data_IF_600309700700
#
_entry.id   IF_600309700700
#
_cell.length_a   1.000
_cell.length_b   1.000
_cell.length_c   1.000
_cell.angle_alpha   90.00
_cell.angle_beta   90.00
_cell.angle_gamma   90.00
#
_symmetry.space_group_name_H-M   'P 1'
#
loop_
_entity.id
_entity.type
_entity.pdbx_description
1 polymer ?
#
# COMPACT_ATOMS: atom_id res chain seq x y z
N UNK A 1 15.40 -2.26 -5.77
CA UNK A 1 15.08 -3.06 -5.00
C UNK A 1 13.88 -4.04 -4.96
N UNK A 2 13.46 -5.36 -5.10
CA UNK A 2 12.94 -6.09 -4.47
C UNK A 2 12.94 -6.56 -2.98
N UNK A 3 12.05 -6.23 -2.34
CA UNK A 3 12.33 -6.79 -0.89
C UNK A 3 10.92 -7.27 -0.52
N UNK A 4 11.02 -8.68 0.33
CA UNK A 4 10.26 -9.55 0.67
C UNK A 4 11.01 -10.18 1.55
N UNK A 5 9.83 -11.08 2.13
CA UNK A 5 10.10 -11.96 3.30
C UNK A 5 11.21 -12.90 2.82
N UNK A 6 12.62 -13.71 3.61
CA UNK A 6 13.24 -14.45 3.61
C UNK A 6 12.40 -15.61 2.19
N UNK A 7 11.89 -16.46 2.73
CA UNK A 7 10.86 -16.92 1.58
C UNK A 7 10.86 -17.28 0.66
N UNK A 8 10.48 -15.86 0.25
CA UNK A 8 10.16 -15.35 -1.28
C UNK A 8 11.27 -15.18 -1.75
N UNK A 9 11.97 -14.42 -1.33
CA UNK A 9 13.58 -13.77 -1.94
C UNK A 9 14.47 -14.75 -2.34
N UNK A 10 13.71 -16.31 -1.21
CA UNK A 10 14.60 -17.72 -1.76
C UNK A 10 14.75 -17.66 -3.61
N UNK A 11 13.29 -17.59 -3.92
CA UNK A 11 12.85 -18.05 -4.89
C UNK A 11 13.06 -17.31 -5.73
N UNK A 12 13.42 -16.33 -5.65
CA UNK A 12 12.96 -15.26 -6.46
C UNK A 12 13.88 -15.05 -7.71
N UNK A 13 13.31 -14.73 -9.10
CA UNK A 13 13.75 -15.18 -10.37
C UNK A 13 15.49 -13.90 -10.25
N UNK A 14 16.40 -14.59 -10.61
CA UNK A 14 17.49 -12.71 -10.99
C UNK A 14 16.71 -12.00 -12.51
N UNK A 15 16.93 -11.18 -11.90
CA UNK A 15 16.58 -9.65 -13.09
C UNK A 15 18.04 -8.65 -13.15
N UNK A 16 18.57 -8.83 -14.32
CA UNK A 16 19.60 -7.60 -14.55
C UNK A 16 18.64 -6.22 -13.99
N UNK A 17 19.89 -5.66 -13.36
CA UNK A 17 19.32 -4.11 -12.36
C UNK A 17 18.41 -4.52 -11.18
N UNK A 18 18.01 -5.59 -10.38
CA UNK A 18 17.43 -5.55 -9.39
C UNK A 18 18.13 -6.54 -8.33
N UNK A 19 18.10 -5.77 -7.30
CA UNK A 19 18.31 -6.35 -6.00
C UNK A 19 17.66 -6.77 -5.45
N UNK A 20 17.48 -7.87 -5.06
CA UNK A 20 16.86 -8.83 -3.81
C UNK A 20 17.13 -8.98 -2.41
N UNK A 21 16.56 -8.15 -1.76
CA UNK A 21 17.03 -7.86 -0.57
C UNK A 21 15.74 -8.77 0.32
N UNK A 22 15.99 -9.56 1.61
CA UNK A 22 15.16 -10.13 2.46
C UNK A 22 14.76 -9.15 3.71
N UNK A 23 13.48 -9.34 4.36
CA UNK A 23 13.27 -8.92 5.20
C UNK A 23 11.78 -8.58 6.05
N UNK A 24 11.40 -8.14 6.51
CA UNK A 24 10.32 -7.67 7.53
C UNK A 24 9.66 -6.58 7.16
N UNK A 25 8.48 -6.47 6.76
CA UNK A 25 8.38 -4.64 6.48
C UNK A 25 7.59 -4.02 8.32
N UNK A 26 7.49 -5.42 9.41
CA UNK A 26 6.92 -4.61 10.51
C UNK A 26 8.65 -4.50 10.95
N UNK A 27 9.58 -4.68 10.78
CA UNK A 27 10.60 -4.51 11.49
C UNK A 27 11.29 -3.18 10.59
N UNK A 28 12.13 -3.72 9.69
CA UNK A 28 12.89 -2.24 9.12
C UNK A 28 12.24 -2.71 7.19
N UNK A 29 12.73 -1.39 6.48
CA UNK A 29 13.14 -1.05 4.86
C UNK A 29 13.92 -0.75 4.62
N UNK A 30 14.31 -1.19 3.28
CA UNK A 30 15.72 -0.51 2.53
C UNK A 30 15.21 0.60 2.58
N UNK A 31 16.53 1.63 2.46
CA UNK A 31 16.69 2.94 2.05
C UNK A 31 16.18 2.80 0.45
N UNK A 32 15.66 3.91 0.38
CA UNK A 32 15.08 4.37 -1.33
C UNK A 32 14.44 5.54 -1.39
N UNK A 33 14.43 6.42 -2.68
CA UNK A 33 13.82 8.05 -3.03
C UNK A 33 12.41 7.41 -2.98
N UNK A 34 12.00 6.47 -3.73
CA UNK A 34 10.65 5.80 -3.79
C UNK A 34 10.06 4.28 -2.95
N UNK A 35 9.23 3.82 -2.14
CA UNK A 35 9.05 2.95 -2.10
C UNK A 35 7.75 2.79 -2.73
N UNK A 36 7.11 1.78 -4.10
CA UNK A 36 6.32 1.23 -4.27
C UNK A 36 5.67 -0.09 -4.02
N UNK A 37 4.38 -0.10 -3.29
CA UNK A 37 3.50 -1.31 -2.67
C UNK A 37 1.87 -1.50 -3.39
N UNK A 38 1.63 -2.57 -4.08
CA UNK A 38 0.81 -2.43 -4.98
C UNK A 38 -0.09 -3.77 -4.01
N UNK A 39 -1.57 -3.30 -3.06
CA UNK A 39 -2.71 -4.25 -3.02
C UNK A 39 -1.45 -4.50 -1.44
N UNK A 40 -0.99 -4.13 -0.41
CA UNK A 40 -0.53 -4.52 0.33
C UNK A 40 -1.14 -4.05 1.52
N UNK A 41 -1.42 -2.21 1.35
CA UNK A 41 -2.13 -1.83 3.12
C UNK A 41 -3.71 -2.74 3.57
N UNK A 42 -4.31 -3.06 2.27
CA UNK A 42 -5.40 -3.46 2.53
C UNK A 42 -5.66 -4.79 3.34
N UNK A 43 -4.49 -5.58 3.23
CA UNK A 43 -4.54 -7.02 3.92
C UNK A 43 -4.07 -6.49 5.18
N UNK A 44 -4.00 -5.40 6.02
CA UNK A 44 -3.73 -5.29 7.25
C UNK A 44 -4.73 -4.04 7.97
N UNK A 45 -4.85 -4.15 9.00
CA UNK A 45 -5.48 -3.29 9.96
C UNK A 45 -4.99 -2.05 10.09
N UNK A 46 -5.57 -0.93 10.59
CA UNK A 46 -5.08 0.67 10.41
C UNK A 46 -3.91 0.57 11.81
N UNK A 47 -3.83 -0.15 12.52
CA UNK A 47 -2.45 0.06 13.02
C UNK A 47 -1.18 -0.32 12.59
N UNK A 48 -1.26 -1.59 12.11
CA UNK A 48 -0.43 -2.40 11.54
C UNK A 48 0.01 -0.95 10.30
N UNK A 49 -1.00 -0.92 9.36
CA UNK A 49 -0.94 -0.07 7.82
C UNK A 49 0.40 1.21 8.60
N UNK A 50 -0.42 2.08 9.75
CA UNK A 50 0.87 2.86 10.44
C UNK A 50 1.65 2.33 10.66
N UNK A 51 2.54 1.23 11.14
CA UNK A 51 3.63 0.59 11.93
C UNK A 51 4.30 0.35 10.71
N UNK A 52 3.80 -0.12 9.42
CA UNK A 52 4.33 -0.04 7.92
C UNK A 52 4.90 1.42 7.36
N UNK A 53 3.90 1.86 7.45
CA UNK A 53 4.16 3.50 6.84
C UNK A 53 5.27 3.86 7.51
N UNK A 54 5.12 4.04 8.97
CA UNK A 54 6.35 4.75 9.75
C UNK A 54 7.74 3.99 9.30
N UNK A 55 7.92 2.49 8.97
CA UNK A 55 8.99 2.24 8.76
C UNK A 55 9.25 2.76 7.08
N UNK A 56 8.59 3.28 6.70
CA UNK A 56 8.77 3.73 4.95
C UNK A 56 9.28 5.03 5.09
N UNK A 57 8.19 5.74 6.22
CA UNK A 57 8.76 7.36 6.44
C UNK A 57 10.23 7.14 6.68
N UNK A 58 10.92 6.36 7.74
CA UNK A 58 12.36 6.42 8.11
C UNK A 58 13.72 5.78 6.97
N UNK A 59 12.75 4.88 6.11
CA UNK A 59 13.35 4.54 4.98
C UNK A 59 14.00 4.77 3.88
N UNK A 60 12.62 6.39 3.64
CA UNK A 60 13.06 7.07 2.74
C UNK A 60 13.57 8.83 2.53
N UNK A 61 14.74 9.12 1.58
CA UNK A 61 15.44 10.08 1.79
C UNK A 61 14.59 11.44 1.88
N UNK A 62 14.85 12.63 2.01
CA UNK A 62 13.99 14.06 2.80
C UNK A 62 12.95 14.29 2.07
N UNK A 63 13.06 14.39 0.54
CA UNK A 63 12.19 13.92 -0.80
C UNK A 63 11.28 12.65 -1.19
N UNK A 64 11.86 11.60 -0.62
CA UNK A 64 11.42 10.16 -0.88
C UNK A 64 9.55 10.40 -0.88
N UNK A 65 8.91 9.33 -1.46
CA UNK A 65 7.71 9.07 -1.64
C UNK A 65 7.68 7.57 -1.51
N UNK A 66 6.18 7.47 -0.72
CA UNK A 66 5.66 6.11 -0.72
C UNK A 66 4.30 6.04 -2.04
N UNK A 67 4.45 5.11 -2.89
CA UNK A 67 3.80 5.04 -4.03
C UNK A 67 2.80 3.92 -4.26
N UNK A 68 1.29 4.11 -3.78
CA UNK A 68 0.76 2.91 -3.00
C UNK A 68 -0.59 2.81 -5.23
N UNK A 69 -0.20 1.50 -5.06
CA UNK A 69 -1.64 0.77 -5.98
C UNK A 69 -2.67 0.24 -5.07
N UNK A 70 -3.21 1.21 -5.29
CA UNK A 70 -4.97 0.68 -4.22
C UNK A 70 -6.19 0.51 -4.69
N UNK A 71 -6.69 -0.12 -4.50
CA UNK A 71 -8.60 0.09 -5.00
C UNK A 71 -8.96 1.30 -3.80
N UNK A 72 -9.90 1.89 -4.10
CA UNK A 72 -10.84 2.93 -3.31
C UNK A 72 -11.95 3.00 -3.13
N UNK A 73 -12.32 2.26 -1.95
CA UNK A 73 -14.14 2.63 -1.61
C UNK A 73 -14.97 3.50 -2.06
N UNK A 74 -15.81 3.57 -2.52
CA UNK A 74 -16.35 4.96 -3.04
C UNK A 74 -17.40 5.14 -1.81
N UNK A 75 -17.73 6.65 -1.52
CA UNK A 75 -18.06 7.35 -0.36
C UNK A 75 -19.90 7.08 -0.85
N UNK A 76 -19.94 6.48 -1.69
CA UNK A 76 -21.56 6.49 -2.28
C UNK A 76 -22.06 5.54 -3.26
N UNK A 77 -21.35 4.18 -3.01
CA UNK A 77 -21.61 2.57 -4.17
C UNK A 77 -22.98 3.33 -5.08
N UNK A 78 -22.22 3.17 -6.39
CA UNK A 78 -23.42 3.08 -7.77
C UNK A 78 -24.02 2.17 -7.94
N UNK A 79 -25.48 1.72 -7.93
CA UNK A 79 -25.59 0.50 -8.21
C UNK A 79 -25.08 -0.14 -9.86
N UNK A 80 -24.98 0.67 -10.53
CA UNK A 80 -24.45 0.09 -11.98
C UNK A 80 -23.36 0.21 -12.52
N UNK A 81 -22.43 0.68 -11.49
CA UNK A 81 -20.85 1.04 -11.29
C UNK A 81 -19.97 -0.25 -11.36
N UNK A 82 -19.52 -0.53 -12.55
CA UNK A 82 -18.64 -1.84 -12.16
C UNK A 82 -17.47 -2.03 -11.26
N UNK A 83 -16.95 -0.74 -11.36
CA UNK A 83 -15.99 -0.44 -10.44
C UNK A 83 -16.42 -0.45 -8.78
N UNK A 84 -17.62 0.23 -8.55
CA UNK A 84 -17.61 -0.04 -7.14
C UNK A 84 -18.05 -1.24 -6.62
N UNK A 85 -18.92 -2.01 -8.12
CA UNK A 85 -19.06 -3.57 -7.79
C UNK A 85 -18.06 -4.61 -7.41
N UNK A 86 -17.03 -4.14 -8.25
CA UNK A 86 -15.69 -4.75 -7.99
C UNK A 86 -14.96 -4.31 -6.34
N UNK A 87 -14.74 -3.09 -5.84
CA UNK A 87 -14.20 -2.56 -5.07
C UNK A 87 -15.04 -3.38 -3.93
N UNK A 88 -16.45 -3.49 -3.34
CA UNK A 88 -17.33 -4.07 -2.51
C UNK A 88 -16.82 -5.36 -2.37
N UNK A 89 -16.93 -6.04 -3.83
CA UNK A 89 -16.60 -7.81 -3.94
C UNK A 89 -15.87 -7.90 -3.26
N UNK A 90 -14.47 -7.33 -3.45
CA UNK A 90 -13.20 -7.77 -2.63
C UNK A 90 -13.26 -7.32 -1.22
N UNK A 91 -13.43 -5.92 -1.20
CA UNK A 91 -13.79 -6.22 0.48
C UNK A 91 -14.71 -7.49 1.44
N UNK A 92 -15.78 -7.97 0.50
CA UNK A 92 -15.57 -8.88 0.98
C UNK A 92 -14.96 -9.86 1.26
N UNK A 93 -14.24 -10.03 0.22
CA UNK A 93 -13.13 -11.17 0.32
C UNK A 93 -12.04 -11.04 1.33
N UNK A 94 -11.70 -9.59 1.67
CA UNK A 94 -10.72 -9.00 2.87
C UNK A 94 -11.22 -9.38 4.29
N UNK A 95 -12.76 -9.24 4.98
CA UNK A 95 -13.29 -9.90 5.78
C UNK A 95 -13.14 -11.31 6.14
N UNK A 96 -13.04 -11.97 4.94
CA UNK A 96 -12.97 -13.43 5.00
C UNK A 96 -11.95 -14.54 5.28
N UNK A 97 -10.73 -13.54 4.44
CA UNK A 97 -9.37 -13.74 4.36
C UNK A 97 -8.29 -13.46 5.38
N UNK A 98 -8.57 -11.86 5.92
CA UNK A 98 -7.64 -10.68 6.38
C UNK A 98 -8.16 -10.41 7.96
N UNK A 99 -7.40 -10.74 8.78
CA UNK A 99 -7.94 -10.60 10.25
C UNK A 99 -7.04 -9.34 10.29
N UNK A 100 -8.79 -8.41 9.96
CA UNK A 100 -9.05 -6.58 10.07
C UNK A 100 -8.13 -5.87 9.05
N UNK A 101 -7.96 -6.75 7.76
CA UNK A 101 -7.57 -6.35 6.75
C UNK A 101 -9.37 -5.69 5.89
N UNK A 102 -9.38 -4.93 4.87
CA UNK A 102 -10.40 -4.08 4.14
C UNK A 102 -10.23 -3.04 3.26
N UNK A 103 -10.61 -3.16 1.98
CA UNK A 103 -10.28 -1.71 1.21
C UNK A 103 -10.09 -0.75 1.66
N UNK A 104 -9.84 0.26 1.56
CA UNK A 104 -10.14 1.86 2.53
C UNK A 104 -10.71 2.46 1.55
N UNK A 105 -11.12 3.57 2.00
CA UNK A 105 -11.82 4.92 1.32
C UNK A 105 -10.37 5.59 1.13
N UNK A 106 -10.49 6.81 0.65
CA UNK A 106 -9.87 8.22 0.24
C UNK A 106 -8.88 8.74 1.39
N UNK A 107 -10.50 8.81 2.09
CA UNK A 107 -10.11 9.61 3.47
C UNK A 107 -9.35 8.81 4.47
N UNK A 108 -9.17 7.48 4.59
CA UNK A 108 -8.75 6.68 5.54
C UNK A 108 -7.18 6.44 5.36
N UNK A 109 -6.83 6.41 3.98
CA UNK A 109 -5.20 6.54 3.58
C UNK A 109 -4.85 8.15 3.40
N UNK A 110 -5.67 9.40 3.73
CA UNK A 110 -4.97 10.24 4.17
C UNK A 110 -4.83 10.41 5.77
N UNK A 111 -5.81 9.87 6.28
CA UNK A 111 -5.51 9.29 7.96
C UNK A 111 -4.22 8.51 8.32
N UNK A 112 -4.01 7.74 7.29
CA UNK A 112 -2.94 7.08 7.34
C UNK A 112 -1.93 7.38 7.38
N UNK A 113 -1.94 8.35 6.01
CA UNK A 113 -0.67 9.21 5.66
C UNK A 113 -0.23 9.98 7.10
N UNK A 114 -0.75 11.04 7.25
CA UNK A 114 -0.44 11.88 8.26
C UNK A 114 -0.18 11.12 9.68
N UNK A 115 -1.01 10.02 9.90
CA UNK A 115 -0.60 9.24 11.77
C UNK A 115 1.20 8.57 10.81
N UNK A 116 1.02 8.60 10.43
CA UNK A 116 2.18 7.89 9.56
C UNK A 116 3.60 9.07 9.37
N UNK A 117 3.53 10.23 9.34
CA UNK A 117 4.47 11.35 9.58
C UNK A 117 4.09 11.95 7.67
N UNK A 118 3.41 11.12 7.17
CA UNK A 118 3.45 11.72 5.68
C UNK A 118 3.02 13.50 5.71
N UNK A 119 3.36 14.65 4.83
CA UNK A 119 3.00 15.54 4.77
C UNK A 119 1.55 15.89 3.92
N UNK A 120 1.80 14.92 2.93
CA UNK A 120 0.53 15.17 1.79
C UNK A 120 -0.09 13.71 1.22
N UNK A 121 -0.90 13.68 0.85
CA UNK A 121 -1.43 12.61 0.57
C UNK A 121 -2.71 12.63 -0.95
N UNK A 122 -2.13 12.22 -2.19
CA UNK A 122 -2.66 12.88 -3.30
C UNK A 122 -3.00 11.31 -4.09
N UNK A 123 -3.97 11.57 -4.96
CA UNK A 123 -4.11 10.61 -6.07
C UNK A 123 -3.81 11.56 -7.36
N UNK A 124 -2.80 10.78 -8.07
CA UNK A 124 -2.07 10.50 -8.85
C UNK A 124 -3.02 10.36 -10.11
N UNK A 125 -3.97 9.04 -10.57
CA UNK A 125 -4.29 9.00 -11.63
C UNK A 125 -4.98 7.27 -11.21
N UNK A 126 -6.35 6.94 -11.64
CA UNK A 126 -6.61 5.70 -11.54
C UNK A 126 -6.10 4.90 -13.18
N UNK A 127 -6.32 3.53 -13.13
CA UNK A 127 -6.61 2.65 -14.08
C UNK A 127 -7.63 1.58 -14.15
N UNK A 128 -8.41 1.73 -14.46
CA UNK A 128 -10.53 0.70 -14.22
C UNK A 128 -10.24 0.91 -12.53
N UNK A 129 -10.25 -0.07 -11.33
CA UNK A 129 -10.40 -0.12 -10.57
C UNK A 129 -9.65 0.57 -9.16
N UNK A 130 -8.50 0.38 -9.88
CA UNK A 130 -7.24 1.02 -9.19
C UNK A 130 -6.72 2.23 -9.35
N UNK A 131 -6.29 3.12 -8.07
CA UNK A 131 -6.03 4.57 -7.76
C UNK A 131 -4.45 4.14 -7.42
N UNK A 132 -3.33 4.77 -8.36
CA UNK A 132 -2.19 5.48 -7.74
C UNK A 132 -2.13 6.81 -6.88
N UNK A 133 -1.56 6.26 -5.21
CA UNK A 133 -1.84 7.12 -4.53
C UNK A 133 -0.66 7.52 -4.40
N UNK A 134 0.04 8.51 -3.79
CA UNK A 134 1.41 9.11 -3.20
C UNK A 134 1.14 10.14 -1.96
N UNK A 135 2.06 9.52 -1.23
CA UNK A 135 2.53 9.79 0.25
C UNK A 135 3.88 10.75 0.18
N UNK A 136 3.79 11.74 0.57
CA UNK A 136 5.29 12.67 0.41
C UNK A 136 5.61 13.01 1.77
N UNK A 137 7.10 12.68 1.85
CA UNK A 137 7.89 13.00 3.26
C UNK A 137 7.89 14.64 3.17
#
# INVERSE_FOLDING_TARGET
INFDLPSVVAHAPLYPGVEHVSGDMFAEIPRGDAIFMKSILRDWNDEDCVKILKNCWKSLSGKGKVILVEMITPLKPKINDVSSKLVLGRDMVMLTQCSGGREKSFSQFETLASDSGFLRCEIICSVNAFHVIEFHK
#
